data_IF_284104645907
#
_entry.id   IF_284104645907
#
_cell.length_a   1.000
_cell.length_b   1.000
_cell.length_c   1.000
_cell.angle_alpha   90.00
_cell.angle_beta   90.00
_cell.angle_gamma   90.00
#
_symmetry.space_group_name_H-M   'P 1'
#
loop_
_entity.id
_entity.type
_entity.pdbx_description
1 polymer ?
#
# COMPACT_ATOMS: atom_id res chain seq x y z
N UNK A 1 10.41 -31.85 -11.54
CA UNK A 1 9.28 -31.24 -11.60
C UNK A 1 9.04 -30.90 -10.01
N UNK A 2 8.94 -29.25 -9.74
CA UNK A 2 8.61 -28.78 -8.80
C UNK A 2 7.27 -29.00 -8.08
N UNK A 3 6.98 -29.62 -7.31
CA UNK A 3 5.25 -29.63 -6.80
C UNK A 3 4.32 -28.29 -6.97
N UNK A 4 3.62 -28.65 -7.51
CA UNK A 4 2.43 -27.41 -7.63
C UNK A 4 1.67 -26.94 -6.28
N UNK A 5 2.63 -26.03 -5.75
CA UNK A 5 1.42 -25.69 -4.19
C UNK A 5 0.81 -24.49 -5.03
N UNK A 6 -0.37 -24.86 -4.38
CA UNK A 6 -1.68 -23.64 -4.45
C UNK A 6 -1.23 -23.18 -3.53
N UNK A 7 -1.33 -21.97 -3.52
CA UNK A 7 -1.63 -20.89 -2.04
C UNK A 7 -3.00 -19.97 -2.51
N UNK A 8 -4.19 -20.51 -1.62
CA UNK A 8 -5.01 -19.62 -1.21
C UNK A 8 -5.29 -18.70 -0.68
N UNK A 9 -5.41 -17.49 -1.26
CA UNK A 9 -5.00 -16.02 -0.56
C UNK A 9 -6.54 -15.44 -0.30
N UNK A 10 -6.99 -15.04 1.06
CA UNK A 10 -7.69 -14.36 1.27
C UNK A 10 -7.57 -12.82 1.20
N UNK A 11 -8.85 -11.88 0.42
CA UNK A 11 -8.29 -10.43 0.70
C UNK A 11 -8.49 -9.71 1.68
N UNK A 12 -7.09 -8.94 1.35
CA UNK A 12 -6.84 -8.17 2.71
C UNK A 12 -7.76 -7.03 3.01
N UNK A 13 -8.77 -6.29 2.02
CA UNK A 13 -9.56 -5.59 2.52
C UNK A 13 -10.94 -5.88 1.33
N UNK A 14 -12.25 -5.73 2.04
CA UNK A 14 -13.17 -5.97 0.65
C UNK A 14 -13.85 -4.47 0.71
N UNK A 15 -13.10 -4.43 -0.68
CA UNK A 15 -13.23 -2.89 -1.77
C UNK A 15 -14.58 -3.24 -2.22
N UNK A 16 -15.44 -2.51 -2.34
CA UNK A 16 -16.26 -1.97 -3.71
C UNK A 16 -16.06 -2.61 -4.95
N UNK A 17 -16.89 -3.59 -5.88
CA UNK A 17 -16.38 -3.70 -7.05
C UNK A 17 -16.13 -2.85 -7.98
N UNK A 18 -16.15 -1.45 -7.76
CA UNK A 18 -15.54 -0.58 -8.31
C UNK A 18 -14.36 0.29 -7.23
N UNK A 19 -13.07 0.41 -8.27
CA UNK A 19 -11.69 1.06 -7.34
C UNK A 19 -11.41 1.78 -8.57
N UNK A 20 -10.83 2.85 -7.98
CA UNK A 20 -9.07 3.67 -8.99
C UNK A 20 -7.94 3.12 -8.66
N UNK A 21 -7.29 2.68 -10.15
CA UNK A 21 -5.90 2.50 -10.08
C UNK A 21 -5.51 4.12 -10.11
N UNK A 22 -4.78 4.97 -8.89
CA UNK A 22 -3.82 5.71 -9.05
C UNK A 22 -2.44 5.88 -9.74
N UNK A 23 -2.50 6.98 -10.80
CA UNK A 23 -0.93 6.67 -11.00
C UNK A 23 -0.31 8.13 -10.41
N UNK A 24 0.54 7.75 -9.54
CA UNK A 24 2.07 8.22 -8.44
C UNK A 24 2.98 8.49 -9.58
N UNK A 25 3.47 8.21 -10.24
CA UNK A 25 3.90 8.71 -11.40
C UNK A 25 4.15 10.22 -11.72
N UNK A 26 2.94 11.06 -11.54
CA UNK A 26 2.22 12.44 -11.94
C UNK A 26 2.73 13.05 -10.65
N UNK A 27 3.04 14.30 -10.78
CA UNK A 27 2.98 15.27 -9.66
C UNK A 27 1.85 15.38 -8.85
N UNK A 28 1.82 15.62 -7.82
CA UNK A 28 1.10 16.12 -6.68
C UNK A 28 -0.04 17.05 -7.14
N UNK A 29 0.19 18.06 -8.22
CA UNK A 29 -0.70 18.89 -8.46
C UNK A 29 -1.18 18.73 -10.14
N UNK A 30 -0.63 17.70 -10.75
CA UNK A 30 -1.20 17.05 -12.24
C UNK A 30 -2.50 15.81 -11.62
N UNK A 31 -2.68 15.62 -10.66
CA UNK A 31 -2.81 14.27 -10.03
C UNK A 31 -4.44 14.61 -9.93
N UNK A 32 -5.17 13.82 -10.75
CA UNK A 32 -7.03 14.24 -10.54
C UNK A 32 -7.10 13.34 -8.88
N UNK A 33 -8.13 14.28 -8.21
CA UNK A 33 -8.64 13.59 -7.11
C UNK A 33 -9.40 12.24 -7.54
N UNK A 34 -9.31 10.89 -6.95
CA UNK A 34 -10.32 9.95 -7.16
C UNK A 34 -11.58 10.30 -6.71
N UNK A 35 -12.40 9.25 -7.90
CA UNK A 35 -14.22 9.68 -7.49
C UNK A 35 -14.45 8.24 -6.61
N UNK A 36 -13.53 7.48 -6.66
CA UNK A 36 -14.10 5.91 -5.93
C UNK A 36 -13.68 6.28 -4.66
N UNK A 37 -14.29 5.46 -3.61
CA UNK A 37 -13.80 5.89 -1.76
C UNK A 37 -12.49 4.45 -1.87
N UNK A 38 -12.64 3.70 -2.77
CA UNK A 38 -11.58 2.36 -2.66
C UNK A 38 -10.59 2.66 -3.97
N UNK A 39 -9.45 2.93 -4.04
CA UNK A 39 -8.35 3.06 -4.66
C UNK A 39 -7.14 2.02 -4.69
N UNK A 40 -6.15 1.73 -5.71
CA UNK A 40 -4.99 1.01 -5.66
C UNK A 40 -3.58 1.99 -6.13
N UNK A 41 -3.15 2.02 -5.07
CA UNK A 41 -1.62 2.16 -5.73
C UNK A 41 -0.26 1.10 -6.42
N UNK A 42 -0.06 1.06 -7.26
CA UNK A 42 0.79 0.55 -7.97
C UNK A 42 2.15 -0.30 -7.49
N UNK A 43 2.33 -1.62 -7.60
CA UNK A 43 3.89 -1.91 -6.87
C UNK A 43 4.82 -1.33 -8.23
N UNK A 44 6.06 -1.55 -7.99
CA UNK A 44 7.35 -0.78 -8.84
C UNK A 44 7.02 0.15 -9.38
N UNK A 45 5.92 1.13 -8.72
CA UNK A 45 5.98 2.49 -9.26
C UNK A 45 7.31 3.43 -9.10
N UNK A 46 7.04 4.33 -9.94
CA UNK A 46 8.46 5.51 -9.81
C UNK A 46 7.54 6.64 -9.39
N UNK A 47 7.53 7.53 -7.92
CA UNK A 47 6.81 8.52 -7.70
C UNK A 47 7.90 9.57 -7.17
N UNK A 48 8.04 10.20 -8.28
CA UNK A 48 9.29 11.77 -8.02
C UNK A 48 8.24 12.46 -7.79
N UNK A 49 9.21 12.93 -6.33
CA UNK A 49 8.59 14.15 -5.52
C UNK A 49 7.88 13.58 -4.10
N UNK A 50 7.49 12.66 -4.05
CA UNK A 50 5.71 11.85 -3.23
C UNK A 50 7.17 11.43 -1.78
N UNK A 51 8.28 11.03 -1.99
CA UNK A 51 9.05 10.61 -0.86
C UNK A 51 10.15 11.94 -0.16
N UNK A 52 9.50 13.32 0.02
CA UNK A 52 10.36 14.19 0.31
C UNK A 52 10.79 14.41 2.03
N UNK A 53 10.47 13.58 2.68
CA UNK A 53 10.81 13.66 3.80
C UNK A 53 12.34 13.14 4.09
N UNK A 54 13.32 13.32 5.53
CA UNK A 54 14.56 13.43 5.59
C UNK A 54 15.18 12.03 5.75
N UNK A 55 14.24 11.39 6.42
CA UNK A 55 13.88 9.69 5.97
C UNK A 55 14.15 9.00 4.68
N UNK A 56 13.90 9.60 3.70
CA UNK A 56 14.24 9.15 2.31
C UNK A 56 15.46 10.09 1.45
N UNK A 57 16.44 10.74 2.07
CA UNK A 57 17.13 11.30 2.03
C UNK A 57 18.17 10.82 0.74
N UNK A 58 18.29 9.74 0.40
CA UNK A 58 18.79 8.62 0.04
C UNK A 58 18.29 8.84 -1.72
N UNK A 59 17.52 9.59 -2.15
CA UNK A 59 16.77 9.32 -3.54
C UNK A 59 16.06 8.37 -3.78
N UNK A 60 15.60 7.73 -2.64
CA UNK A 60 14.35 6.75 -2.99
C UNK A 60 13.16 7.06 -3.61
N UNK A 61 12.41 7.03 -4.68
CA UNK A 61 11.30 7.15 -5.93
C UNK A 61 10.50 5.77 -6.24
N UNK A 62 11.20 5.07 -5.93
CA UNK A 62 10.26 3.56 -6.53
C UNK A 62 9.87 2.71 -5.29
N UNK A 63 7.88 2.74 -5.32
CA UNK A 63 7.32 2.04 -4.16
C UNK A 63 7.39 0.65 -4.28
N UNK A 64 7.94 0.29 -3.41
CA UNK A 64 7.90 -1.25 -3.21
C UNK A 64 6.66 -2.51 -3.07
N UNK A 65 5.76 -1.73 -2.49
CA UNK A 65 4.58 -2.11 -2.13
C UNK A 65 3.91 -2.02 -2.84
N UNK A 66 2.07 -2.28 -2.30
CA UNK A 66 0.85 -1.88 -3.33
C UNK A 66 -0.29 -1.20 -2.14
N UNK A 67 -0.30 -0.13 -2.56
CA UNK A 67 -1.09 0.61 -1.83
C UNK A 67 -2.99 -0.02 -1.92
N UNK A 68 -3.08 -0.50 -1.07
CA UNK A 68 -4.97 -0.33 -0.80
C UNK A 68 -5.82 0.37 -0.20
N UNK A 69 -5.82 1.64 -1.06
CA UNK A 69 -6.61 2.57 -0.11
C UNK A 69 -8.56 2.51 -0.21
N UNK A 70 -8.91 2.95 1.18
CA UNK A 70 -10.32 2.55 1.51
C UNK A 70 -10.80 3.88 2.52
N UNK A 71 -12.19 3.89 2.53
CA UNK A 71 -12.39 5.05 3.99
C UNK A 71 -11.47 4.58 5.66
N UNK A 72 -11.49 5.51 5.92
CA UNK A 72 -11.16 5.05 7.47
C UNK A 72 -12.37 4.14 8.42
N UNK A 73 -11.70 3.42 9.20
CA UNK A 73 -12.58 2.18 9.48
C UNK A 73 -12.96 1.14 8.27
N UNK A 74 -12.04 1.10 7.07
CA UNK A 74 -12.21 -0.20 6.72
C UNK A 74 -11.38 -1.66 7.31
N UNK A 75 -11.56 -2.50 7.45
CA UNK A 75 -11.20 -3.85 7.68
C UNK A 75 -10.10 -4.28 7.28
N UNK A 76 -9.09 -4.25 8.23
CA UNK A 76 -7.56 -5.02 6.82
C UNK A 76 -7.51 -6.31 7.63
N UNK A 77 -7.86 -7.98 6.48
CA UNK A 77 -7.20 -8.63 6.88
C UNK A 77 -6.17 -9.60 7.19
N UNK A 78 -5.65 -10.53 7.67
CA UNK A 78 -4.67 -11.51 7.12
C UNK A 78 -4.86 -12.30 5.45
N UNK A 79 -4.12 -11.95 4.36
CA UNK A 79 -4.14 -12.77 3.08
C UNK A 79 -3.80 -14.21 3.37
N UNK A 80 -3.15 -14.12 4.19
CA UNK A 80 -2.94 -16.01 4.89
C UNK A 80 -2.68 -16.42 6.08
N UNK A 81 -2.40 -17.87 5.91
CA UNK A 81 -2.13 -18.23 7.91
C UNK A 81 -1.18 -17.80 8.16
N UNK A 82 -0.48 -17.49 8.86
CA UNK A 82 0.46 -16.63 9.34
C UNK A 82 0.34 -16.11 11.14
N UNK A 83 1.66 -16.01 11.85
CA UNK A 83 1.47 -15.45 12.84
C UNK A 83 2.00 -13.75 12.88
N UNK A 84 1.56 -13.03 13.91
CA UNK A 84 1.97 -11.51 13.64
C UNK A 84 3.31 -11.71 14.54
N UNK A 85 4.58 -11.38 14.00
CA UNK A 85 5.87 -11.31 13.80
C UNK A 85 6.38 -9.92 14.66
N UNK A 86 5.80 -8.44 14.59
CA UNK A 86 5.67 -7.44 15.29
C UNK A 86 4.70 -6.50 14.96
N UNK A 87 3.76 -5.62 16.12
CA UNK A 87 3.42 -4.44 15.27
C UNK A 87 3.70 -3.50 16.81
N UNK A 88 3.60 -2.41 15.61
CA UNK A 88 3.90 -0.88 16.15
C UNK A 88 3.07 -0.20 15.89
N UNK A 89 3.36 1.40 16.19
CA UNK A 89 2.88 2.71 15.79
C UNK A 89 3.81 3.46 16.27
N UNK A 90 4.16 4.09 14.64
CA UNK A 90 5.14 4.80 13.95
C UNK A 90 5.07 6.36 14.19
N UNK A 91 5.86 6.78 14.82
CA UNK A 91 4.62 8.52 14.89
C UNK A 91 5.82 9.35 14.36
N UNK A 92 6.88 8.86 13.34
CA UNK A 92 7.78 9.82 12.87
C UNK A 92 7.63 10.23 11.45
N UNK A 93 7.02 11.47 11.23
CA UNK A 93 6.95 11.70 9.80
C UNK A 93 7.86 11.13 8.71
N UNK A 94 6.60 10.76 7.59
CA UNK A 94 6.91 9.62 6.67
C UNK A 94 7.24 8.28 6.98
N UNK A 95 6.94 8.42 8.22
CA UNK A 95 7.29 6.59 8.05
C UNK A 95 5.80 5.97 8.14
N UNK A 96 6.18 4.91 8.55
CA UNK A 96 4.82 3.53 8.11
C UNK A 96 3.49 3.85 9.05
N UNK A 97 3.10 4.71 10.29
CA UNK A 97 2.23 4.65 10.81
C UNK A 97 2.10 3.60 11.27
N UNK A 98 0.86 3.24 12.07
CA UNK A 98 0.08 2.03 12.71
C UNK A 98 0.67 1.14 11.57
N UNK A 99 1.18 -0.34 12.40
CA UNK A 99 1.83 -1.22 11.15
C UNK A 99 1.62 -2.60 12.06
N UNK A 100 1.55 -3.25 11.28
CA UNK A 100 1.65 -5.09 11.76
C UNK A 100 2.22 -5.94 10.81
N UNK A 101 3.25 -7.06 11.31
CA UNK A 101 4.07 -7.37 9.99
C UNK A 101 3.62 -9.04 10.73
N UNK A 102 3.38 -9.91 9.52
CA UNK A 102 2.75 -11.44 10.15
C UNK A 102 4.20 -12.08 9.15
#
# INVERSE_FOLDING_TARGET
MLPEFSLDFHPVIKASEHYEVLDFSLSREGRPSPKSSFTIGRYNEKRIGLYTHELFAGGRDNHIGIDLGGPAGTRVHAFYEGEIYDFRDHGKAGDYGPTLIT
#
